data_IF_615420537460
#
_entry.id   IF_615420537460
#
_cell.length_a   1.000
_cell.length_b   1.000
_cell.length_c   1.000
_cell.angle_alpha   90.00
_cell.angle_beta   90.00
_cell.angle_gamma   90.00
#
_symmetry.space_group_name_H-M   'P 1'
#
loop_
_entity.id
_entity.type
_entity.pdbx_description
1 polymer ?
#
# COMPACT_ATOMS: atom_id res chain seq x y z
N UNK A 1 -63.94 5.61 19.83
CA UNK A 1 -62.39 5.94 20.53
C UNK A 1 -61.59 5.04 20.69
N UNK A 2 -62.27 3.32 21.12
CA UNK A 2 -61.36 2.38 21.08
C UNK A 2 -60.64 2.12 19.77
N UNK A 3 -61.48 2.07 18.35
CA UNK A 3 -61.23 1.83 17.52
C UNK A 3 -59.92 2.61 17.21
N UNK A 4 -60.18 3.87 17.31
CA UNK A 4 -58.83 4.99 16.66
C UNK A 4 -57.58 4.65 17.74
N UNK A 5 -57.51 4.44 18.89
CA UNK A 5 -56.63 3.84 19.40
C UNK A 5 -55.90 2.82 19.15
N UNK A 6 -56.81 1.77 19.10
CA UNK A 6 -55.81 0.55 18.10
C UNK A 6 -55.36 0.55 17.15
N UNK A 7 -55.81 1.54 16.16
CA UNK A 7 -55.31 2.00 14.52
C UNK A 7 -54.31 2.90 14.71
N UNK A 8 -54.20 3.90 15.78
CA UNK A 8 -53.04 4.24 16.26
C UNK A 8 -51.79 3.34 16.66
N UNK A 9 -51.80 2.12 17.34
CA UNK A 9 -51.06 1.64 17.65
C UNK A 9 -50.27 0.37 17.37
N UNK A 10 -51.66 0.48 16.37
CA UNK A 10 -50.87 -0.71 15.30
C UNK A 10 -50.50 0.38 14.05
N UNK A 11 -51.02 1.21 13.62
CA UNK A 11 -50.06 2.30 12.96
C UNK A 11 -48.54 2.36 13.07
N UNK A 12 -48.11 2.49 14.64
CA UNK A 12 -46.98 2.49 15.51
C UNK A 12 -46.12 1.60 15.49
N UNK A 13 -47.13 0.25 15.70
CA UNK A 13 -45.59 -0.84 15.76
C UNK A 13 -45.32 -0.92 13.93
N UNK A 14 -46.46 -1.13 12.52
CA UNK A 14 -45.34 -1.06 11.68
C UNK A 14 -45.08 0.06 11.54
N UNK A 15 -44.36 1.42 11.59
CA UNK A 15 -44.25 2.09 11.40
C UNK A 15 -42.52 1.84 11.98
N UNK A 16 -42.63 1.49 13.44
CA UNK A 16 -41.50 1.40 14.01
C UNK A 16 -40.81 -0.11 13.37
N UNK A 17 -41.34 -0.84 12.89
CA UNK A 17 -40.86 -2.06 12.37
C UNK A 17 -40.35 -1.80 10.93
N UNK A 18 -40.92 -0.83 10.47
CA UNK A 18 -39.98 -0.39 8.74
C UNK A 18 -39.17 0.37 9.28
N UNK A 19 -38.77 1.22 9.85
CA UNK A 19 -37.98 2.37 10.47
C UNK A 19 -36.56 1.09 10.37
N UNK A 20 -36.72 -0.04 11.40
CA UNK A 20 -35.67 -0.91 11.63
C UNK A 20 -35.20 -1.64 10.61
N UNK A 21 -36.16 -1.91 9.40
CA UNK A 21 -35.97 -2.30 8.33
C UNK A 21 -34.83 -1.40 7.23
N UNK A 22 -35.53 -0.72 7.16
CA UNK A 22 -34.64 1.04 6.64
C UNK A 22 -33.72 0.84 7.08
N UNK A 23 -33.47 0.62 8.22
CA UNK A 23 -31.96 0.87 9.31
C UNK A 23 -31.26 -0.19 8.82
N UNK A 24 -31.55 -1.28 8.83
CA UNK A 24 -30.67 -2.33 8.84
C UNK A 24 -30.22 -2.87 7.54
N UNK A 25 -31.24 -2.34 6.51
CA UNK A 25 -30.93 -2.24 4.73
C UNK A 25 -29.59 -1.27 4.80
N UNK A 26 -29.77 0.56 5.31
CA UNK A 26 -29.05 0.74 4.97
C UNK A 26 -27.55 0.46 5.57
N UNK A 27 -27.63 0.04 6.60
CA UNK A 27 -26.21 -0.32 7.17
C UNK A 27 -25.64 -2.01 6.39
N UNK A 28 -26.59 -2.08 6.18
CA UNK A 28 -25.88 -3.58 4.90
C UNK A 28 -25.09 -2.74 4.06
N UNK A 29 -26.32 -2.04 2.85
CA UNK A 29 -26.22 -1.54 2.21
C UNK A 29 -24.25 -1.02 2.26
N UNK A 30 -24.44 0.37 2.86
CA UNK A 30 -22.90 0.66 3.61
C UNK A 30 -21.95 -0.27 4.08
N UNK A 31 -22.21 -1.18 4.59
CA UNK A 31 -20.71 -1.76 4.56
C UNK A 31 -20.76 -3.09 3.58
N UNK A 32 -21.56 -3.19 2.53
CA UNK A 32 -20.98 -3.88 1.22
C UNK A 32 -20.59 -2.82 0.62
N UNK A 33 -20.71 -1.64 0.40
CA UNK A 33 -20.01 -0.30 -0.04
C UNK A 33 -18.96 -0.13 0.13
N UNK A 34 -18.63 0.04 1.12
CA UNK A 34 -17.04 0.19 2.11
C UNK A 34 -16.23 -0.93 1.51
N UNK A 35 -16.59 -2.48 1.85
CA UNK A 35 -15.57 -3.38 1.28
C UNK A 35 -14.95 -3.84 -0.29
N UNK A 36 -16.53 -3.14 -1.08
CA UNK A 36 -16.57 -2.51 -2.34
C UNK A 36 -15.41 -1.62 -2.52
N UNK A 37 -15.26 -0.91 -2.07
CA UNK A 37 -14.32 0.36 -2.17
C UNK A 37 -13.12 0.14 -1.79
N UNK A 38 -12.95 -0.89 -1.11
CA UNK A 38 -11.56 -1.04 -0.12
C UNK A 38 -11.11 -2.03 -0.93
N UNK A 39 -11.73 -3.14 -1.18
CA UNK A 39 -11.36 -4.22 -2.28
C UNK A 39 -11.05 -3.48 -4.15
N UNK A 40 -11.81 -2.37 -4.95
CA UNK A 40 -11.10 -1.73 -5.67
C UNK A 40 -9.44 -0.97 -5.79
N UNK A 41 -9.80 -0.46 -4.20
CA UNK A 41 -8.37 0.31 -3.63
C UNK A 41 -7.27 -0.86 -4.13
N UNK A 42 -7.04 -2.27 -2.95
CA UNK A 42 -6.16 -3.14 -3.24
C UNK A 42 -6.04 -3.35 -4.33
N UNK A 43 -6.93 -4.05 -5.49
CA UNK A 43 -6.85 -4.07 -7.24
C UNK A 43 -6.08 -3.53 -7.83
N UNK A 44 -6.46 -2.48 -7.72
CA UNK A 44 -5.84 -1.37 -8.68
C UNK A 44 -4.37 -0.47 -7.92
N UNK A 45 -3.94 -0.95 -6.81
CA UNK A 45 -2.80 -0.86 -6.05
C UNK A 45 -1.71 -2.32 -6.96
N UNK A 46 -2.42 -3.32 -6.46
CA UNK A 46 -1.59 -4.86 -7.17
C UNK A 46 -1.47 -4.86 -8.33
N UNK A 47 -2.68 -4.59 -9.13
CA UNK A 47 -2.28 -4.32 -10.87
C UNK A 47 -1.11 -3.30 -11.38
N UNK A 48 -1.20 -2.17 -10.98
CA UNK A 48 -0.19 -1.11 -10.72
C UNK A 48 1.60 -1.80 -10.43
N UNK A 49 1.75 -2.12 -9.23
CA UNK A 49 2.66 -2.85 -8.69
C UNK A 49 2.95 -4.07 -9.39
N UNK A 50 2.30 -4.85 -10.15
CA UNK A 50 2.42 -5.71 -10.88
C UNK A 50 2.79 -5.47 -12.70
N UNK A 51 2.62 -4.31 -12.97
CA UNK A 51 3.10 -3.91 -14.00
C UNK A 51 4.11 -3.35 -13.69
N UNK A 52 4.81 -2.70 -12.81
CA UNK A 52 6.04 -2.27 -12.52
C UNK A 52 7.26 -3.01 -12.09
N UNK A 53 6.86 -4.05 -10.91
CA UNK A 53 7.72 -5.07 -10.82
C UNK A 53 7.75 -5.82 -11.99
N UNK A 54 6.99 -6.29 -12.95
CA UNK A 54 6.93 -6.61 -14.14
C UNK A 54 8.26 -6.32 -14.98
N UNK A 55 8.28 -5.39 -14.89
CA UNK A 55 9.51 -4.53 -15.69
C UNK A 55 10.90 -4.19 -14.85
N UNK A 56 11.17 -4.95 -14.02
CA UNK A 56 12.28 -4.79 -12.97
C UNK A 56 13.47 -5.27 -13.63
N UNK A 57 14.49 -5.13 -13.23
CA UNK A 57 15.70 -5.32 -13.83
C UNK A 57 16.27 -6.48 -13.09
N UNK A 58 16.57 -7.75 -13.69
CA UNK A 58 17.03 -8.58 -12.54
C UNK A 58 18.46 -8.17 -12.06
N UNK A 59 18.89 -9.03 -11.85
CA UNK A 59 20.20 -8.70 -10.59
C UNK A 59 20.64 -7.49 -9.98
N UNK A 60 19.49 -6.38 -10.55
CA UNK A 60 20.42 -5.15 -9.58
C UNK A 60 19.41 -4.14 -8.54
N UNK A 61 19.86 -4.04 -7.46
CA UNK A 61 19.61 -3.99 -6.56
C UNK A 61 17.72 -3.82 -6.15
N UNK A 62 17.65 -4.97 -5.63
CA UNK A 62 16.54 -5.52 -4.63
C UNK A 62 16.98 -4.84 -3.19
N UNK A 63 16.81 -3.96 -2.27
CA UNK A 63 16.89 -3.07 -0.88
C UNK A 63 15.65 -3.68 -0.66
N UNK A 64 15.73 -4.85 0.25
CA UNK A 64 14.33 -4.83 1.44
C UNK A 64 15.31 -3.94 2.46
N UNK A 65 14.46 -3.59 3.31
CA UNK A 65 14.78 -3.08 4.70
C UNK A 65 13.90 -3.59 5.46
N UNK A 66 13.78 -4.59 6.22
CA UNK A 66 12.74 -5.43 7.36
C UNK A 66 13.16 -4.61 8.85
N UNK A 67 12.39 -3.88 9.26
CA UNK A 67 12.79 -3.39 10.22
C UNK A 67 12.11 -4.07 11.32
N UNK A 68 12.80 -4.58 12.37
CA UNK A 68 12.51 -5.74 13.25
C UNK A 68 12.35 -4.89 14.55
N UNK A 69 12.13 -3.27 14.22
CA UNK A 69 10.94 -2.51 15.34
C UNK A 69 9.48 -2.16 14.93
N UNK A 70 8.31 -3.55 15.44
CA UNK A 70 7.24 -3.07 14.78
C UNK A 70 6.48 -2.04 15.63
N UNK A 71 6.67 -0.89 14.76
CA UNK A 71 5.74 0.03 15.52
C UNK A 71 5.03 0.71 14.56
N UNK A 72 3.87 0.69 13.79
CA UNK A 72 2.83 1.31 13.34
C UNK A 72 3.27 1.05 11.86
N UNK A 73 2.97 1.92 10.69
CA UNK A 73 3.22 2.21 9.10
C UNK A 73 4.66 2.09 9.13
N UNK A 74 5.34 2.88 9.85
CA UNK A 74 6.97 3.32 9.98
C UNK A 74 7.68 2.27 10.17
N UNK A 75 7.25 1.24 9.85
CA UNK A 75 7.90 0.38 10.59
C UNK A 75 7.37 -0.98 9.40
N UNK A 76 6.83 -0.74 8.64
CA UNK A 76 6.87 -1.05 7.21
C UNK A 76 7.49 -2.04 6.04
N UNK A 77 7.70 -2.73 5.71
CA UNK A 77 9.28 -3.00 4.77
C UNK A 77 8.74 -1.78 4.05
N UNK A 78 10.54 -1.64 3.10
CA UNK A 78 10.69 -0.64 1.92
C UNK A 78 11.42 -1.29 1.04
N UNK A 79 10.67 -1.13 -0.32
CA UNK A 79 11.05 -1.76 -0.91
C UNK A 79 12.01 -0.97 -2.25
N UNK A 80 12.73 -0.96 -2.76
CA UNK A 80 13.28 -0.59 -4.43
C UNK A 80 13.86 -1.37 -5.34
N UNK A 81 13.72 -0.89 -6.24
CA UNK A 81 14.45 -2.03 -7.40
C UNK A 81 14.49 -0.90 -8.74
N UNK A 82 15.02 -0.90 -9.69
CA UNK A 82 15.34 -0.40 -10.96
C UNK A 82 14.43 -1.49 -11.82
N UNK A 83 13.91 -0.34 -12.82
CA UNK A 83 13.03 -1.04 -13.43
C UNK A 83 13.23 -0.27 -15.34
N UNK A 84 13.04 -0.88 -16.13
CA UNK A 84 13.02 -0.56 -17.59
C UNK A 84 12.05 0.44 -17.82
N UNK A 85 12.04 1.62 -18.22
CA UNK A 85 11.15 2.70 -18.23
C UNK A 85 10.29 2.46 -19.56
N UNK A 86 9.21 2.61 -19.69
CA UNK A 86 8.43 2.72 -20.93
C UNK A 86 8.33 4.12 -21.88
N UNK A 87 8.44 3.87 -23.09
CA UNK A 87 8.94 5.25 -23.63
C UNK A 87 7.68 6.21 -23.41
N UNK A 88 6.60 5.73 -22.95
CA UNK A 88 5.53 6.92 -22.43
C UNK A 88 6.23 7.55 -21.29
N UNK A 89 6.70 6.86 -20.82
CA UNK A 89 7.41 7.51 -19.05
C UNK A 89 8.77 8.03 -20.01
N UNK A 90 9.20 8.28 -20.55
CA UNK A 90 10.63 8.26 -20.92
C UNK A 90 10.65 10.01 -21.07
N UNK A 91 9.69 10.04 -22.13
CA UNK A 91 8.97 10.76 -22.85
C UNK A 91 8.64 12.09 -21.73
N UNK A 92 7.99 11.78 -20.83
CA UNK A 92 7.68 12.50 -19.60
C UNK A 92 8.76 13.42 -18.81
N UNK A 93 9.85 12.26 -18.85
CA UNK A 93 11.38 12.63 -17.68
C UNK A 93 12.03 13.82 -19.42
N UNK A 94 12.05 13.20 -20.02
CA UNK A 94 12.68 14.34 -21.52
C UNK A 94 11.94 15.73 -21.12
N UNK A 95 11.10 15.95 -20.95
CA UNK A 95 10.35 16.98 -20.64
C UNK A 95 10.72 18.29 -19.95
N UNK A 96 11.73 17.62 -18.74
CA UNK A 96 12.10 18.01 -18.13
C UNK A 96 13.72 18.38 -18.14
N UNK A 97 13.65 19.72 -18.03
CA UNK A 97 15.30 20.37 -18.39
C UNK A 97 16.44 19.05 -17.95
N UNK A 98 16.88 18.62 -18.68
CA UNK A 98 18.38 17.88 -18.50
C UNK A 98 19.50 18.86 -18.48
N UNK A 99 20.78 18.11 -17.75
CA UNK A 99 22.01 19.22 -18.12
C UNK A 99 22.39 18.55 -19.78
N UNK A 100 23.34 19.54 -19.94
CA UNK A 100 23.09 19.56 -21.70
C UNK A 100 24.19 18.52 -21.99
N UNK A 101 24.31 17.26 -21.35
CA UNK A 101 25.24 16.28 -21.64
C UNK A 101 24.45 14.72 -21.49
N UNK A 102 23.45 14.94 -20.67
CA UNK A 102 22.75 13.48 -20.18
C UNK A 102 21.53 12.99 -21.21
N UNK A 103 22.51 11.53 -21.93
CA UNK A 103 21.13 11.07 -22.66
C UNK A 103 20.18 10.20 -21.44
N UNK A 104 19.25 10.60 -21.87
CA UNK A 104 18.20 9.74 -21.24
C UNK A 104 18.03 8.67 -21.56
N UNK A 105 18.55 7.96 -20.61
CA UNK A 105 18.40 6.66 -20.55
C UNK A 105 16.98 5.82 -20.00
N UNK A 106 16.85 4.09 -20.15
CA UNK A 106 15.92 4.03 -20.30
C UNK A 106 14.96 2.99 -18.94
N UNK A 107 16.03 3.58 -17.89
CA UNK A 107 16.14 2.95 -16.75
C UNK A 107 15.78 3.93 -15.43
N UNK A 108 14.62 3.41 -14.72
CA UNK A 108 14.08 3.95 -13.41
C UNK A 108 13.92 3.50 -12.36
N UNK A 109 14.35 4.32 -10.89
CA UNK A 109 14.37 3.51 -9.73
C UNK A 109 12.95 3.89 -9.13
N UNK A 110 12.28 3.12 -8.32
CA UNK A 110 11.23 3.13 -7.80
C UNK A 110 11.61 2.57 -6.20
N UNK A 111 11.11 3.52 -5.18
CA UNK A 111 10.85 2.73 -3.97
C UNK A 111 9.70 3.27 -3.71
N UNK A 112 9.12 2.11 -2.64
CA UNK A 112 8.06 1.78 -2.19
C UNK A 112 7.85 1.91 -0.28
N UNK A 113 7.64 2.50 0.39
CA UNK A 113 7.91 3.07 1.61
C UNK A 113 6.57 3.10 2.16
N UNK A 114 6.32 3.24 3.76
CA UNK A 114 5.14 3.96 4.52
C UNK A 114 5.86 4.60 5.51
N UNK A 115 4.75 5.69 5.52
CA UNK A 115 4.96 6.82 6.16
C UNK A 115 3.17 7.53 6.46
N UNK A 116 3.69 8.44 7.39
CA UNK A 116 2.05 9.58 7.31
C UNK A 116 1.81 10.85 6.65
N UNK A 117 1.39 10.87 5.80
CA UNK A 117 0.84 11.89 5.47
C UNK A 117 0.97 13.44 6.23
N UNK A 118 1.91 14.22 5.53
CA UNK A 118 2.06 15.63 6.41
C UNK A 118 0.78 16.50 6.20
N UNK A 119 0.10 16.35 7.34
CA UNK A 119 -1.21 17.57 7.40
C UNK A 119 -1.20 18.28 8.37
N UNK A 120 -1.72 19.53 8.02
CA UNK A 120 -1.86 20.86 8.87
C UNK A 120 -2.61 20.53 9.59
N UNK A 121 -3.25 20.37 10.18
CA UNK A 121 -4.18 20.05 11.39
C UNK A 121 -3.37 18.71 12.16
N UNK A 122 -2.96 18.37 11.76
CA UNK A 122 -1.45 17.06 12.65
C UNK A 122 -2.39 15.59 12.82
N UNK A 123 -3.13 15.59 12.08
CA UNK A 123 -4.08 13.84 11.67
C UNK A 123 -3.10 13.45 10.91
N UNK A 124 -3.13 12.42 12.03
CA UNK A 124 -2.08 10.93 11.28
C UNK A 124 -3.00 10.22 10.47
N UNK A 125 -2.40 10.40 9.10
CA UNK A 125 -3.18 9.48 8.26
C UNK A 125 -1.79 8.61 7.16
N UNK A 126 -2.04 7.61 7.67
CA UNK A 126 -0.50 6.34 7.46
C UNK A 126 -1.14 6.50 5.54
N UNK A 127 0.29 6.12 4.98
CA UNK A 127 0.15 5.98 3.68
C UNK A 127 0.99 5.11 3.04
N UNK A 128 0.79 4.53 2.14
CA UNK A 128 2.04 3.86 1.38
C UNK A 128 2.35 4.90 0.21
N UNK A 129 3.24 5.01 0.35
CA UNK A 129 4.29 6.40 -0.86
C UNK A 129 4.84 5.48 -1.77
N UNK A 130 5.02 5.67 -3.05
CA UNK A 130 5.84 5.41 -4.15
C UNK A 130 6.31 6.61 -4.16
N UNK A 131 8.04 6.60 -4.39
CA UNK A 131 9.11 7.86 -5.15
C UNK A 131 9.43 6.98 -5.96
N UNK A 132 9.42 7.71 -7.68
CA UNK A 132 10.62 7.30 -8.46
C UNK A 132 11.51 8.45 -9.04
N UNK A 133 12.37 8.18 -9.61
CA UNK A 133 13.69 8.41 -10.19
C UNK A 133 13.89 8.60 -11.48
N UNK A 134 13.85 9.10 -12.34
CA UNK A 134 14.37 9.46 -13.60
C UNK A 134 15.91 8.68 -13.88
N UNK A 135 15.63 8.37 -14.81
CA UNK A 135 17.18 7.98 -15.72
C UNK A 135 18.28 8.48 -15.08
N UNK A 136 18.84 10.01 -15.02
CA UNK A 136 20.15 10.30 -14.38
C UNK A 136 19.97 10.16 -13.45
N UNK A 137 19.08 10.34 -12.03
CA UNK A 137 19.22 9.65 -10.75
C UNK A 137 19.86 8.24 -10.79
N UNK A 138 19.00 7.65 -11.55
CA UNK A 138 18.75 5.96 -11.40
C UNK A 138 20.17 5.65 -12.00
N UNK A 139 21.00 6.50 -12.71
CA UNK A 139 22.39 5.88 -13.04
C UNK A 139 23.26 6.66 -12.06
N UNK A 140 23.06 7.58 -11.58
CA UNK A 140 24.35 8.11 -10.00
C UNK A 140 23.81 7.10 -9.33
N UNK A 141 22.99 6.01 -8.88
CA UNK A 141 22.92 5.37 -7.54
C UNK A 141 23.73 4.19 -8.56
N UNK A 142 23.92 3.73 -9.44
CA UNK A 142 24.30 2.35 -10.49
C UNK A 142 25.84 2.47 -10.30
N UNK A 143 26.03 3.97 -10.34
CA UNK A 143 27.68 4.67 -10.51
C UNK A 143 28.14 4.13 -8.82
N UNK A 144 27.72 4.17 -8.63
CA UNK A 144 27.76 4.53 -6.73
C UNK A 144 27.80 3.02 -5.95
N UNK A 145 27.43 2.08 -6.64
CA UNK A 145 27.20 1.46 -6.82
C UNK A 145 26.93 0.35 -5.07
N UNK A 146 26.26 1.25 -4.56
CA UNK A 146 25.69 0.98 -3.13
C UNK A 146 24.26 1.44 -2.94
N UNK A 147 23.57 0.15 -2.08
CA UNK A 147 22.64 0.13 -1.88
C UNK A 147 21.89 1.47 -0.59
N UNK A 148 23.34 2.06 -0.30
CA UNK A 148 22.78 3.37 1.00
C UNK A 148 22.60 4.60 -0.09
N UNK A 149 22.21 4.75 -1.78
CA UNK A 149 22.15 5.88 -2.21
C UNK A 149 20.52 5.02 -2.71
N UNK A 150 19.89 4.53 -2.32
CA UNK A 150 18.17 4.73 -2.33
C UNK A 150 17.46 6.46 -2.07
N UNK A 151 16.57 6.22 -2.93
CA UNK A 151 16.21 7.76 -2.52
C UNK A 151 15.85 7.75 -0.87
N UNK A 152 15.76 8.92 -0.93
CA UNK A 152 15.65 9.17 0.74
C UNK A 152 13.85 9.47 0.50
N UNK A 153 13.29 8.88 1.36
CA UNK A 153 11.71 9.28 1.61
C UNK A 153 11.67 10.41 2.11
N UNK A 154 10.18 10.96 0.85
CA UNK A 154 9.71 12.32 1.51
C UNK A 154 8.24 12.34 1.21
N UNK A 155 7.48 12.14 2.28
CA UNK A 155 6.12 12.12 2.29
C UNK A 155 5.68 13.44 1.77
N UNK A 156 6.05 14.30 1.72
CA UNK A 156 5.95 15.69 1.74
C UNK A 156 5.67 15.91 -0.17
N UNK A 157 6.66 15.33 -0.68
CA UNK A 157 6.96 15.16 -2.26
C UNK A 157 6.21 13.84 -3.08
N UNK A 158 6.35 12.58 -2.58
CA UNK A 158 6.30 11.91 -2.67
C UNK A 158 4.90 11.19 -2.99
N UNK A 159 4.38 10.70 -4.33
CA UNK A 159 3.59 9.89 -4.31
C UNK A 159 2.27 9.03 -3.43
N UNK A 160 1.35 9.43 -2.92
CA UNK A 160 0.97 8.43 -2.05
C UNK A 160 -0.34 7.69 -2.94
N UNK A 161 0.32 6.09 -2.85
CA UNK A 161 -0.58 5.61 -3.29
C UNK A 161 -1.93 4.67 -2.61
N UNK A 162 -1.64 4.56 -1.74
CA UNK A 162 -2.46 3.96 -0.64
C UNK A 162 -2.84 4.82 0.81
N UNK A 163 -3.95 4.79 1.24
CA UNK A 163 -4.31 5.66 2.37
C UNK A 163 -4.92 4.53 3.39
N UNK A 164 -4.47 5.42 4.75
CA UNK A 164 -5.03 4.34 5.81
C UNK A 164 -4.58 2.99 5.75
N UNK A 165 -3.36 3.13 5.85
CA UNK A 165 -2.24 1.83 6.02
C UNK A 165 -2.22 1.54 7.19
N UNK A 166 -2.02 0.10 7.58
CA UNK A 166 -1.88 -0.57 8.67
C UNK A 166 -0.22 -1.34 8.37
N UNK A 167 -0.16 -2.11 7.13
CA UNK A 167 1.23 -2.44 7.05
C UNK A 167 1.20 -2.73 6.31
N UNK A 168 2.92 -2.86 5.44
CA UNK A 168 3.10 -3.36 3.88
C UNK A 168 4.60 -4.06 3.80
N UNK A 169 3.81 -5.88 3.75
CA UNK A 169 5.23 -6.47 4.07
C UNK A 169 5.70 -7.13 2.80
N UNK A 170 6.58 -7.64 2.30
CA UNK A 170 7.11 -7.75 1.60
C UNK A 170 7.90 -9.20 2.13
N UNK A 171 7.81 -10.51 1.31
CA UNK A 171 9.07 -11.39 1.89
C UNK A 171 9.25 -12.19 0.19
N UNK A 172 10.58 -11.83 0.16
CA UNK A 172 10.80 -12.10 -0.63
C UNK A 172 11.41 -13.96 -0.70
N UNK A 173 11.64 -14.34 -1.80
CA UNK A 173 11.71 -15.85 -1.56
C UNK A 173 12.39 -16.50 -3.34
N UNK A 174 13.27 -17.78 -2.86
CA UNK A 174 14.17 -18.02 -3.81
C UNK A 174 13.93 -19.91 -4.02
N UNK A 175 13.73 -20.26 -4.70
CA UNK A 175 14.24 -21.91 -4.58
C UNK A 175 15.41 -22.25 -4.83
N UNK A 176 15.68 -23.31 -3.41
CA UNK A 176 16.68 -24.02 -3.82
C UNK A 176 17.25 -24.64 -4.95
N UNK A 177 18.45 -25.12 -4.91
CA UNK A 177 18.76 -26.40 -5.76
C UNK A 177 17.87 -27.44 -5.97
N UNK A 178 17.32 -27.73 -4.70
CA UNK A 178 16.13 -28.82 -5.19
C UNK A 178 14.65 -28.81 -5.36
N UNK A 179 15.01 -27.60 -5.55
CA UNK A 179 13.33 -26.90 -6.04
C UNK A 179 12.28 -26.82 -5.28
N UNK A 180 12.18 -26.30 -3.76
CA UNK A 180 12.11 -26.10 -2.68
C UNK A 180 12.39 -24.36 -2.10
N UNK A 181 10.66 -23.90 -2.26
CA UNK A 181 10.95 -22.44 -1.69
C UNK A 181 11.02 -22.32 -0.43
N UNK A 182 12.44 -21.42 -0.01
CA UNK A 182 12.81 -20.69 0.69
C UNK A 182 13.28 -19.23 0.97
N UNK A 183 12.88 -18.58 2.57
CA UNK A 183 13.50 -16.98 2.48
C UNK A 183 14.40 -16.69 1.85
N UNK A 184 13.93 -15.62 1.04
CA UNK A 184 15.56 -15.11 0.24
C UNK A 184 16.66 -14.12 1.43
N UNK A 185 17.80 -14.24 1.52
CA UNK A 185 18.60 -13.31 2.19
C UNK A 185 18.91 -12.32 1.49
N UNK A 186 19.20 -11.11 2.46
CA UNK A 186 19.12 -9.54 1.42
C UNK A 186 20.63 -9.76 0.97
N UNK A 187 21.71 -10.20 1.84
CA UNK A 187 23.03 -10.57 1.26
C UNK A 187 22.98 -11.55 -0.12
N UNK A 188 22.04 -12.10 -0.74
CA UNK A 188 22.38 -13.54 -1.26
C UNK A 188 22.66 -12.72 -2.27
N UNK A 189 23.89 -13.00 -3.52
CA UNK A 189 24.28 -13.12 -4.75
C UNK A 189 23.01 -13.06 -5.75
N UNK A 190 21.79 -13.77 -5.41
CA UNK A 190 20.91 -14.50 -6.84
C UNK A 190 19.76 -13.57 -5.94
N UNK A 191 19.27 -13.27 -7.14
CA UNK A 191 17.90 -12.32 -7.06
C UNK A 191 16.79 -13.26 -6.62
N UNK A 192 15.78 -12.53 -6.40
CA UNK A 192 14.77 -13.52 -5.57
C UNK A 192 13.99 -14.31 -6.93
N UNK A 193 13.50 -15.30 -6.72
CA UNK A 193 12.56 -15.78 -7.65
C UNK A 193 11.38 -15.02 -7.50
N UNK A 194 10.58 -14.58 -6.15
CA UNK A 194 9.01 -14.96 -6.00
C UNK A 194 9.63 -13.53 -5.05
N UNK A 195 8.07 -12.48 -5.66
CA UNK A 195 7.62 -11.35 -3.86
C UNK A 195 6.66 -11.84 -3.57
N UNK A 196 6.42 -12.22 -2.10
CA UNK A 196 5.22 -12.17 -1.63
C UNK A 196 4.78 -11.29 -0.97
N UNK A 197 3.94 -10.06 -1.51
CA UNK A 197 3.30 -8.93 -0.89
C UNK A 197 2.17 -9.16 -0.24
N UNK A 198 2.30 -8.73 1.06
CA UNK A 198 0.90 -8.22 2.24
C UNK A 198 0.99 -7.12 2.58
N UNK A 199 -0.43 -6.16 2.16
CA UNK A 199 -0.87 -4.90 2.53
C UNK A 199 -2.37 -5.14 3.37
N UNK A 200 -2.37 -4.46 4.55
CA UNK A 200 -3.47 -4.28 5.47
C UNK A 200 -3.49 -2.81 5.61
N UNK A 201 -4.96 -2.73 5.34
CA UNK A 201 -5.39 -0.98 5.48
C UNK A 201 -6.77 -1.17 5.77
N UNK A 202 -7.33 0.48 6.21
CA UNK A 202 -8.41 0.42 7.50
C UNK A 202 -9.36 0.89 6.02
N UNK A 203 -10.46 0.79 5.31
CA UNK A 203 -11.49 1.46 4.78
C UNK A 203 -11.95 3.22 5.33
N UNK A 204 -11.87 4.16 4.54
CA UNK A 204 -11.77 5.61 4.83
C UNK A 204 -13.04 5.73 6.11
N UNK A 205 -13.92 5.43 6.06
CA UNK A 205 -14.81 5.32 7.50
C UNK A 205 -14.70 4.89 8.70
N UNK A 206 -13.77 3.50 8.33
CA UNK A 206 -12.80 2.99 9.93
C UNK A 206 -12.01 4.17 10.29
N UNK A 207 -11.03 4.13 9.56
CA UNK A 207 -9.80 5.07 9.66
C UNK A 207 -10.15 6.43 10.30
N UNK A 208 -11.57 7.14 10.04
CA UNK A 208 -11.88 8.42 10.55
C UNK A 208 -11.42 8.39 12.32
N UNK A 209 -11.80 7.40 13.04
CA UNK A 209 -11.33 6.38 13.96
C UNK A 209 -10.27 6.52 14.56
N UNK A 210 -9.40 6.69 14.25
CA UNK A 210 -7.77 6.66 14.88
C UNK A 210 -7.03 7.86 14.04
N UNK A 211 -7.14 8.91 14.74
CA UNK A 211 -6.17 10.24 14.46
C UNK A 211 -5.09 10.92 15.03
N UNK A 212 -4.30 10.01 15.31
CA UNK A 212 -2.93 9.93 16.79
C UNK A 212 -1.85 8.60 16.00
N UNK A 213 -0.44 9.15 15.44
CA UNK A 213 0.31 7.80 15.32
C UNK A 213 -0.01 6.89 16.38
N UNK A 214 0.05 7.01 17.93
CA UNK A 214 -0.15 6.18 19.16
C UNK A 214 -1.25 5.38 18.28
N UNK A 215 -2.27 5.77 18.10
CA UNK A 215 -3.43 4.69 17.66
C UNK A 215 -3.45 3.75 16.77
N UNK A 216 -2.80 3.90 15.91
CA UNK A 216 -2.08 3.73 14.50
C UNK A 216 -0.85 2.64 14.70
N UNK A 217 -0.63 2.84 15.20
CA UNK A 217 0.64 1.81 15.87
C UNK A 217 0.06 1.01 16.70
N UNK A 218 -0.87 1.65 17.77
CA UNK A 218 -1.64 0.46 18.60
C UNK A 218 -2.26 -0.87 17.71
N UNK A 219 -3.42 0.14 16.55
CA UNK A 219 -3.88 -0.50 15.82
C UNK A 219 -3.33 -2.21 14.87
N UNK A 220 -1.82 -1.64 15.01
CA UNK A 220 -1.23 -2.62 14.24
C UNK A 220 -0.45 -3.23 14.70
N UNK A 221 -0.23 -3.46 16.18
CA UNK A 221 0.74 -4.42 16.62
C UNK A 221 -0.79 -5.01 17.85
N UNK A 222 -1.27 -4.50 18.54
CA UNK A 222 -2.51 -5.19 19.20
C UNK A 222 -3.87 -4.72 18.96
N UNK A 223 -4.46 -5.13 17.97
CA UNK A 223 -5.83 -4.65 17.39
C UNK A 223 -6.70 -5.59 18.43
N UNK A 224 -8.06 -4.48 19.14
CA UNK A 224 -8.80 -4.98 19.28
C UNK A 224 -10.25 -5.89 18.82
N UNK A 225 -10.30 -7.08 19.36
CA UNK A 225 -11.29 -8.02 18.67
C UNK A 225 -12.33 -7.38 17.40
N UNK A 226 -12.60 -6.18 18.07
CA UNK A 226 -13.28 -5.64 17.16
C UNK A 226 -12.82 -4.67 15.77
N UNK A 227 -11.99 -4.54 16.27
CA UNK A 227 -11.18 -3.81 15.27
C UNK A 227 -10.79 -4.80 14.39
N UNK A 228 -10.28 -5.71 14.61
CA UNK A 228 -9.92 -6.56 13.98
C UNK A 228 -10.69 -7.10 12.21
N UNK A 229 -11.81 -7.26 12.45
CA UNK A 229 -13.10 -7.20 11.83
C UNK A 229 -12.97 -5.78 10.90
N UNK A 230 -12.15 -4.59 10.97
CA UNK A 230 -11.98 -3.29 9.94
C UNK A 230 -11.11 -3.60 9.30
N UNK A 231 -10.08 -4.23 9.74
CA UNK A 231 -8.73 -4.06 8.82
C UNK A 231 -8.92 -5.43 7.86
N UNK A 232 -8.41 -4.39 6.49
CA UNK A 232 -8.57 -5.56 5.41
C UNK A 232 -7.21 -6.00 5.01
N UNK A 233 -7.32 -7.09 4.58
CA UNK A 233 -5.78 -8.10 4.05
C UNK A 233 -5.73 -8.16 2.99
N UNK A 234 -4.87 -8.25 2.08
CA UNK A 234 -4.42 -8.52 0.97
C UNK A 234 -3.22 -9.16 0.80
N UNK A 235 -3.36 -10.63 0.13
CA UNK A 235 -1.75 -10.66 -0.28
C UNK A 235 -1.81 -11.39 -1.69
N UNK A 236 -0.81 -11.18 -2.34
CA UNK A 236 -0.56 -11.37 -3.44
C UNK A 236 1.14 -11.52 -3.69
N UNK A 237 1.32 -13.14 -4.79
CA UNK A 237 2.19 -13.78 -5.10
C UNK A 237 2.97 -12.99 -6.20
N UNK A 238 3.78 -12.73 -6.89
CA UNK A 238 4.38 -12.13 -8.19
C UNK A 238 6.06 -12.96 -8.29
N UNK A 239 5.46 -13.98 -9.56
CA UNK A 239 6.87 -14.63 -9.72
C UNK A 239 7.41 -12.94 -10.22
N UNK A 240 9.04 -13.34 -10.64
CA UNK A 240 10.60 -12.45 -11.00
C UNK A 240 10.81 -13.13 -12.13
N UNK A 241 10.87 -12.35 -12.92
CA UNK A 241 12.05 -12.86 -14.17
C UNK A 241 13.16 -12.89 -13.85
N UNK A 242 13.80 -13.90 -14.36
CA UNK A 242 15.11 -13.96 -13.94
C UNK A 242 16.06 -13.55 -15.08
#
# INVERSE_FOLDING_TARGET
MIELLVAMAITSVITIALLSLVGNTTEGYTRTQRAVNSLSQARSFIRFFEGEIGNHLPSSFFVLVSSDSFIGPESSDKLAFIRVLSPEIQDAFENTPLPANSDPGDLGAVAYYADYLPTADGLAIPALFRKELGPTATQEILEAGSSASLPSPDPATDEAIVLNLIEFQIQPKIYNSTGVLEDWETDSPESPDILELTIRFLDDSSAQRFKTRAEWNRLATNPRDQEKSLIRSFTRIFPLAQ
#
